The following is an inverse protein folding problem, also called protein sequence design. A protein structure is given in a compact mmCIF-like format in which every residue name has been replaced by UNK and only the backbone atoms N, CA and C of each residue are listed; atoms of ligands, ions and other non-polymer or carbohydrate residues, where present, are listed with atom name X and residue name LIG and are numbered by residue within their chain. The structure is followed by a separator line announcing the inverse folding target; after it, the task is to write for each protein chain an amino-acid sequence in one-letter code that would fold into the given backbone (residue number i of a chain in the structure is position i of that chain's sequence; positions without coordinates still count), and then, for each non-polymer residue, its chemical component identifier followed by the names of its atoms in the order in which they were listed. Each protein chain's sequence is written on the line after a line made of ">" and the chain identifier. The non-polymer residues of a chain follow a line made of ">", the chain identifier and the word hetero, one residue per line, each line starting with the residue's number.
data_IF_596485600701
#
_entry.id   IF_596485600701
#
_cell.length_a   1.000
_cell.length_b   1.000
_cell.length_c   1.000
_cell.angle_alpha   90.00
_cell.angle_beta   90.00
_cell.angle_gamma   90.00
#
_symmetry.space_group_name_H-M   'P 1'
#
loop_
_entity.id
_entity.type
_entity.pdbx_description
1 polymer ?
#
# COMPACT_ATOMS: atom_id res chain seq x y z
N UNK A 1 -10.03 4.65 34.40
CA UNK A 1 -10.94 5.01 33.08
C UNK A 1 -10.28 5.22 32.02
N UNK A 2 -9.38 6.61 32.16
CA UNK A 2 -9.01 6.79 31.24
C UNK A 2 -7.48 6.09 30.74
N UNK A 3 -7.46 5.47 31.67
CA UNK A 3 -5.89 4.14 31.30
C UNK A 3 -6.99 3.01 29.95
N UNK A 4 -8.31 2.55 31.07
CA UNK A 4 -8.30 1.64 30.05
C UNK A 4 -9.18 2.38 28.06
N UNK A 5 -9.28 3.62 28.40
CA UNK A 5 -9.48 4.09 26.69
C UNK A 5 -8.68 3.90 25.70
N UNK A 6 -7.16 4.47 26.53
CA UNK A 6 -5.95 4.43 25.90
C UNK A 6 -5.70 3.20 25.43
N UNK A 7 -5.77 2.13 26.50
CA UNK A 7 -5.47 0.31 25.90
C UNK A 7 -6.14 0.25 24.69
N UNK A 8 -7.19 0.52 24.63
CA UNK A 8 -8.36 0.49 23.56
C UNK A 8 -8.34 1.26 22.34
N UNK A 9 -7.86 2.35 22.55
CA UNK A 9 -7.58 2.94 21.32
C UNK A 9 -6.41 2.08 20.33
N UNK A 10 -4.75 1.81 21.41
CA UNK A 10 -3.95 1.02 21.42
C UNK A 10 -4.15 0.04 20.48
N UNK A 11 -5.10 -0.92 20.99
CA UNK A 11 -5.16 -2.18 20.63
C UNK A 11 -6.09 -1.93 19.24
N UNK A 12 -6.84 -1.28 18.58
CA UNK A 12 -7.64 -0.88 17.49
C UNK A 12 -6.43 -0.45 16.95
N UNK A 13 -5.32 0.36 17.13
CA UNK A 13 -4.60 0.65 16.17
C UNK A 13 -3.41 -0.67 15.61
N UNK A 14 -3.30 -0.74 16.83
CA UNK A 14 -2.19 -2.44 16.39
C UNK A 14 -3.15 -3.28 15.31
N UNK A 15 -4.52 -3.48 15.77
CA UNK A 15 -5.11 -4.54 14.66
C UNK A 15 -5.15 -4.13 13.09
N UNK A 16 -5.27 -2.96 12.98
CA UNK A 16 -5.12 -1.86 11.68
C UNK A 16 -3.71 -2.01 11.06
N UNK A 17 -2.51 -2.29 11.76
CA UNK A 17 -1.52 -2.00 11.58
C UNK A 17 -1.27 -3.47 11.06
N UNK A 18 -1.39 -4.48 11.82
CA UNK A 18 -1.51 -6.05 11.39
C UNK A 18 -2.19 -6.43 9.96
N UNK A 19 -3.26 -6.09 9.53
CA UNK A 19 -3.97 -5.94 8.82
C UNK A 19 -3.35 -5.51 7.53
N UNK A 20 -2.66 -4.37 7.64
CA UNK A 20 -2.21 -3.72 6.81
C UNK A 20 -0.86 -4.00 6.45
N UNK A 21 -0.18 -4.39 7.72
CA UNK A 21 1.16 -5.33 7.20
C UNK A 21 1.07 -6.61 6.70
N UNK A 22 0.03 -7.42 6.88
CA UNK A 22 -0.48 -8.61 5.74
C UNK A 22 -0.24 -8.39 4.23
N UNK A 23 -1.33 -7.20 4.21
CA UNK A 23 -1.80 -6.87 2.62
C UNK A 23 -0.83 -6.37 1.99
N UNK A 24 0.29 -5.41 2.81
CA UNK A 24 1.42 -5.32 2.44
C UNK A 24 2.30 -6.64 1.64
N UNK A 25 2.54 -7.47 2.62
CA UNK A 25 3.08 -8.69 3.00
C UNK A 25 3.07 -9.38 1.48
N UNK A 26 1.46 -9.39 1.16
CA UNK A 26 0.88 -10.13 0.38
C UNK A 26 1.43 -9.59 -1.09
N UNK A 27 1.05 -7.61 -0.93
CA UNK A 27 1.74 -7.19 -2.17
C UNK A 27 2.76 -7.28 -2.47
N UNK A 28 3.64 -7.46 -2.12
CA UNK A 28 5.68 -7.65 -2.21
C UNK A 28 5.20 -8.68 -2.78
N UNK A 29 5.16 -10.19 -2.16
CA UNK A 29 4.80 -11.40 -2.28
C UNK A 29 4.68 -11.56 -3.92
N UNK A 30 3.34 -10.85 -4.09
CA UNK A 30 2.39 -10.39 -5.64
C UNK A 30 4.14 -10.22 -6.44
N UNK A 31 4.46 -8.93 -5.92
CA UNK A 31 5.87 -8.40 -6.82
C UNK A 31 6.95 -9.51 -6.91
N UNK A 32 7.07 -9.91 -6.10
CA UNK A 32 8.19 -11.21 -6.26
C UNK A 32 8.00 -12.27 -7.13
N UNK A 33 6.61 -12.65 -7.19
CA UNK A 33 6.54 -13.80 -7.60
C UNK A 33 5.97 -13.24 -9.46
N UNK A 34 5.26 -12.03 -9.54
CA UNK A 34 5.34 -11.83 -10.74
C UNK A 34 6.39 -10.89 -11.39
N UNK A 35 7.84 -11.51 -11.13
CA UNK A 35 8.90 -10.89 -11.29
C UNK A 35 9.10 -10.33 -12.92
N UNK A 36 8.94 -10.95 -13.60
CA UNK A 36 8.14 -10.88 -15.26
C UNK A 36 7.13 -9.73 -15.45
N UNK A 37 6.34 -9.22 -14.86
CA UNK A 37 5.36 -8.25 -15.08
C UNK A 37 6.30 -6.77 -14.82
N UNK A 38 6.91 -6.27 -15.59
CA UNK A 38 7.64 -5.30 -15.37
C UNK A 38 6.62 -4.24 -16.04
N UNK A 39 6.70 -2.92 -14.24
CA UNK A 39 5.70 -1.77 -15.67
C UNK A 39 6.12 -1.54 -16.43
N UNK A 40 7.17 -1.76 -17.16
CA UNK A 40 7.86 -1.00 -18.02
C UNK A 40 7.46 -2.25 -19.21
N UNK A 41 6.94 -3.74 -18.91
CA UNK A 41 6.52 -4.36 -20.12
C UNK A 41 5.16 -4.27 -20.21
N UNK A 42 4.49 -3.89 -19.54
CA UNK A 42 2.97 -3.09 -19.60
C UNK A 42 3.13 -1.85 -20.68
N UNK A 43 3.86 -1.28 -20.25
CA UNK A 43 3.76 0.03 -20.91
C UNK A 43 4.33 -0.42 -22.39
N UNK A 44 5.49 -1.06 -22.55
CA UNK A 44 6.12 -1.77 -23.93
C UNK A 44 5.06 -2.35 -24.92
N UNK A 45 4.36 -2.79 -24.13
CA UNK A 45 3.63 -3.49 -24.62
C UNK A 45 1.96 -3.23 -25.56
N UNK A 46 1.85 -1.81 -25.19
CA UNK A 46 1.07 -0.72 -25.59
C UNK A 46 0.84 -1.02 -27.10
N UNK A 47 -0.20 -1.14 -28.02
CA UNK A 47 -0.49 -1.10 -29.72
C UNK A 47 -0.83 0.40 -30.09
N UNK A 48 -0.83 1.68 -29.73
CA UNK A 48 -1.07 2.58 -29.71
C UNK A 48 -0.36 3.72 -29.26
N UNK A 49 0.08 5.05 -29.44
CA UNK A 49 0.34 6.32 -28.47
C UNK A 49 -0.96 6.18 -27.48
N UNK A 50 -2.27 6.33 -27.65
CA UNK A 50 -3.27 6.20 -26.65
C UNK A 50 -3.55 5.66 -25.99
N UNK A 51 -3.28 3.73 -26.24
CA UNK A 51 -2.82 2.96 -25.29
C UNK A 51 -1.88 3.13 -24.52
N UNK A 52 -0.88 3.58 -24.76
CA UNK A 52 0.53 4.14 -24.08
C UNK A 52 -0.16 4.88 -22.75
N UNK A 53 -0.73 6.29 -22.88
CA UNK A 53 -1.41 7.25 -22.03
C UNK A 53 -2.20 6.21 -21.23
N UNK A 54 -2.91 5.74 -21.77
CA UNK A 54 -4.16 5.42 -20.40
C UNK A 54 -3.55 3.87 -19.72
N UNK A 55 -2.50 2.92 -20.17
CA UNK A 55 -1.54 2.18 -19.41
C UNK A 55 -1.01 3.10 -18.24
N UNK A 56 -0.50 4.18 -18.66
CA UNK A 56 0.53 4.94 -17.86
C UNK A 56 -0.09 5.78 -16.86
N UNK A 57 -1.73 5.93 -16.53
CA UNK A 57 -2.58 6.53 -15.71
C UNK A 57 -2.97 5.57 -15.54
N UNK A 58 -3.35 4.52 -15.16
CA UNK A 58 -3.55 3.15 -14.99
C UNK A 58 -2.22 2.61 -13.93
N UNK A 59 -1.19 2.68 -14.47
CA UNK A 59 -0.35 2.33 -13.33
C UNK A 59 0.26 3.45 -12.32
N UNK A 60 0.40 4.50 -12.75
CA UNK A 60 0.39 5.83 -11.92
C UNK A 60 -0.85 5.79 -10.76
N UNK A 61 -2.13 5.38 -11.08
CA UNK A 61 -3.01 5.12 -10.00
C UNK A 61 -2.86 3.94 -8.90
N UNK A 62 -2.21 2.99 -9.37
CA UNK A 62 -1.58 2.08 -8.82
C UNK A 62 -0.77 2.16 -7.69
N UNK A 63 0.28 3.22 -8.65
CA UNK A 63 1.59 3.10 -7.28
C UNK A 63 0.76 4.23 -6.08
N UNK A 64 0.22 5.54 -6.66
CA UNK A 64 -0.32 6.06 -5.73
C UNK A 64 -1.20 5.45 -4.64
N UNK A 65 -1.77 4.54 -4.88
CA UNK A 65 -2.48 4.23 -3.57
C UNK A 65 -1.80 3.12 -2.93
N UNK A 66 -0.60 2.10 -3.45
CA UNK A 66 0.32 1.82 -2.93
C UNK A 66 0.80 2.45 -1.80
N UNK A 67 1.80 3.79 -2.34
CA UNK A 67 2.11 4.61 -1.27
C UNK A 67 1.27 5.14 -0.12
N UNK A 68 -0.04 5.82 -0.52
CA UNK A 68 -0.69 6.27 0.15
C UNK A 68 -0.88 4.97 1.57
N UNK A 69 -0.83 3.53 0.98
CA UNK A 69 -0.59 2.74 2.30
C UNK A 69 -0.17 2.30 2.69
N UNK A 70 1.21 2.84 2.31
CA UNK A 70 2.67 2.98 3.42
C UNK A 70 3.02 4.03 3.93
N UNK A 71 1.67 5.18 3.68
CA UNK A 71 1.89 6.38 4.69
C UNK A 71 0.74 6.37 5.53
N UNK A 72 -0.01 5.80 5.42
CA UNK A 72 -0.89 5.43 6.64
C UNK A 72 -0.30 4.69 7.37
N UNK A 73 0.41 3.23 6.56
CA UNK A 73 1.12 2.46 7.91
C UNK A 73 1.89 3.19 8.72
N UNK A 74 2.92 3.77 8.05
CA UNK A 74 4.03 4.67 8.99
C UNK A 74 3.27 5.79 9.85
N UNK A 75 2.25 6.76 9.95
CA UNK A 75 0.95 7.39 10.17
C UNK A 75 0.76 6.49 11.59
N UNK A 76 0.39 5.45 11.10
CA UNK A 76 -0.17 4.60 12.30
C UNK A 76 1.08 4.13 13.18
N UNK A 77 1.90 3.95 13.02
CA UNK A 77 3.51 3.64 13.45
C UNK A 77 3.50 4.67 14.68
N UNK A 78 4.14 5.90 14.17
CA UNK A 78 3.88 7.22 14.71
C UNK A 78 2.97 7.20 16.22
N UNK A 79 1.78 7.47 15.57
CA UNK A 79 0.24 7.46 16.46
C UNK A 79 0.99 6.66 17.31
N UNK A 80 1.36 5.20 17.45
CA UNK A 80 1.46 4.43 18.79
C UNK A 80 2.76 4.85 19.56
N UNK A 81 3.81 5.45 18.61
CA UNK A 81 4.95 5.67 19.73
C UNK A 81 5.00 7.30 20.25
N UNK A 82 3.57 8.13 19.86
CA UNK A 82 3.17 9.07 20.60
C UNK A 82 2.54 8.52 21.72
N UNK A 83 1.63 7.51 21.98
CA UNK A 83 0.73 7.59 22.80
C UNK A 83 1.07 6.75 23.68
#
# INVERSE_FOLDING_TARGET
>A
AEINKLQAVIKIIQERMQKRSDLLKERARNYQENVVVNYLDVLLGAHSFSDFIDRTTAVATLLNADQEILRQHEADKKELETK
#
